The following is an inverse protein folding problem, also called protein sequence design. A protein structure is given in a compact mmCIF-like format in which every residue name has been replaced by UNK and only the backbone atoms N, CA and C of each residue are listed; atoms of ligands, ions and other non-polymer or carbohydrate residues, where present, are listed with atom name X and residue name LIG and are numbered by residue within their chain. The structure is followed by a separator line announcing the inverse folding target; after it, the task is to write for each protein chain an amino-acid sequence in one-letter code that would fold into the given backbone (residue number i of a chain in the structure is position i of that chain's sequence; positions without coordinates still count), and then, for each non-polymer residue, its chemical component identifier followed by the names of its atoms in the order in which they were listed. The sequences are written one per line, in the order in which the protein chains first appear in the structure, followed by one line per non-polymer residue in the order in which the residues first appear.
data_IF_291525881786
#
_entry.id   IF_291525881786
#
_cell.length_a   1.000
_cell.length_b   1.000
_cell.length_c   1.000
_cell.angle_alpha   90.00
_cell.angle_beta   90.00
_cell.angle_gamma   90.00
#
_symmetry.space_group_name_H-M   'P 1'
#
loop_
_entity.id
_entity.type
_entity.pdbx_description
1 polymer ?
#
# COMPACT_ATOMS: atom_id res chain seq x y z
N UNK A 1 -47.21 14.41 54.38
CA UNK A 1 -46.19 13.81 53.96
C UNK A 1 -46.17 12.67 52.61
N UNK A 2 -46.08 12.80 51.49
CA UNK A 2 -46.07 12.21 50.35
C UNK A 2 -44.88 12.03 49.39
N UNK A 3 -44.48 11.09 48.99
CA UNK A 3 -42.96 11.45 48.25
C UNK A 3 -43.00 11.33 46.97
N UNK A 4 -41.87 12.27 47.44
CA UNK A 4 -40.89 12.35 45.88
C UNK A 4 -40.47 11.08 45.47
N UNK A 5 -40.54 11.55 44.08
CA UNK A 5 -39.94 11.69 42.93
C UNK A 5 -40.06 11.07 41.13
N UNK A 6 -40.53 11.73 40.40
CA UNK A 6 -40.63 11.58 39.42
C UNK A 6 -38.93 10.99 38.84
N UNK A 7 -39.30 9.82 37.98
CA UNK A 7 -38.20 8.90 37.59
C UNK A 7 -36.88 9.68 36.60
N UNK A 8 -35.62 9.42 36.44
CA UNK A 8 -35.09 10.08 35.03
C UNK A 8 -35.11 9.69 34.08
N UNK A 9 -35.89 10.41 32.94
CA UNK A 9 -35.66 9.90 31.58
C UNK A 9 -34.24 10.55 31.22
N UNK A 10 -33.85 9.33 31.08
CA UNK A 10 -32.12 9.14 30.88
C UNK A 10 -32.68 8.73 29.18
N UNK A 11 -33.04 9.73 28.44
CA UNK A 11 -32.84 9.66 27.29
C UNK A 11 -30.96 10.75 26.69
N UNK A 12 -30.08 9.81 26.72
CA UNK A 12 -29.45 9.70 25.91
C UNK A 12 -28.19 8.74 25.72
N UNK A 13 -28.26 7.57 25.49
CA UNK A 13 -27.64 6.62 25.11
C UNK A 13 -27.32 7.04 23.58
N UNK A 14 -26.34 7.87 23.59
CA UNK A 14 -25.68 8.18 22.24
C UNK A 14 -24.42 6.84 22.13
N UNK A 15 -25.52 5.92 21.42
CA UNK A 15 -24.53 4.81 20.90
C UNK A 15 -23.70 5.44 20.03
N UNK A 16 -22.59 6.14 20.34
CA UNK A 16 -21.94 6.68 19.22
C UNK A 16 -20.81 5.20 18.74
N UNK A 17 -21.36 4.48 17.78
CA UNK A 17 -20.75 3.40 16.78
C UNK A 17 -19.28 3.65 16.49
N UNK A 18 -18.30 3.47 17.14
CA UNK A 18 -16.92 3.75 16.73
C UNK A 18 -16.66 2.76 15.46
N UNK A 19 -16.65 4.25 14.70
CA UNK A 19 -16.87 2.76 13.30
C UNK A 19 -15.79 2.43 12.90
N UNK A 20 -15.39 1.36 12.79
CA UNK A 20 -14.32 0.56 12.67
C UNK A 20 -13.37 0.90 11.76
N UNK A 21 -11.81 1.60 12.17
CA UNK A 21 -10.89 1.87 11.28
C UNK A 21 -10.20 0.83 10.83
N UNK A 22 -10.70 0.85 9.89
CA UNK A 22 -10.11 0.20 8.19
C UNK A 22 -8.72 0.33 8.63
N UNK A 23 -7.97 -1.04 8.74
CA UNK A 23 -6.58 -1.72 8.34
C UNK A 23 -6.78 -0.82 7.17
N UNK A 24 -5.56 -0.02 7.01
CA UNK A 24 -4.86 0.41 6.24
C UNK A 24 -3.86 -0.47 5.45
N UNK A 25 -3.99 -1.39 4.71
CA UNK A 25 -3.20 -2.67 4.25
C UNK A 25 -2.13 -1.41 3.56
N UNK A 26 -0.64 -1.85 3.86
CA UNK A 26 0.73 -1.38 3.62
C UNK A 26 0.69 -1.31 2.33
N UNK A 27 1.19 -0.32 1.46
CA UNK A 27 1.29 0.21 -0.04
C UNK A 27 2.60 -0.91 -0.18
N UNK A 28 3.22 -1.76 -1.21
CA UNK A 28 4.06 -2.36 -1.51
C UNK A 28 4.37 -2.08 -3.15
N UNK A 29 6.26 -1.19 -3.07
CA UNK A 29 6.51 -1.00 -4.30
C UNK A 29 7.92 -1.41 -4.75
N UNK A 30 8.09 -1.38 -6.17
CA UNK A 30 9.36 -1.64 -6.77
C UNK A 30 10.23 -1.21 -7.14
N UNK A 31 11.56 -0.91 -6.40
CA UNK A 31 12.22 0.16 -7.19
C UNK A 31 13.35 -0.97 -7.51
N UNK A 32 14.05 -0.10 -8.76
CA UNK A 32 14.99 -0.61 -9.91
C UNK A 32 16.19 -0.07 -10.32
N UNK A 33 16.84 -0.17 -9.61
CA UNK A 33 18.19 1.06 -9.58
C UNK A 33 18.80 0.76 -10.74
N UNK A 34 18.65 1.45 -12.03
CA UNK A 34 19.53 1.54 -13.30
C UNK A 34 20.45 2.54 -13.64
N UNK A 35 21.43 2.10 -12.65
CA UNK A 35 22.48 3.30 -12.82
C UNK A 35 23.27 3.29 -14.37
N UNK A 36 23.63 4.39 -14.88
CA UNK A 36 24.70 4.41 -15.95
C UNK A 36 25.77 3.58 -16.29
N UNK A 37 26.53 4.05 -14.69
CA UNK A 37 27.68 3.46 -14.53
C UNK A 37 27.86 2.02 -14.41
N UNK A 38 29.11 1.30 -14.93
CA UNK A 38 28.66 -0.15 -15.05
C UNK A 38 29.90 0.00 -14.86
N UNK A 39 30.64 -1.16 -14.44
CA UNK A 39 32.36 -1.85 -13.86
C UNK A 39 33.11 -2.61 -15.30
N UNK A 40 32.06 -3.46 -16.22
CA UNK A 40 32.23 -4.12 -16.64
C UNK A 40 32.21 -3.85 -18.42
N UNK A 41 30.39 -3.61 -18.06
CA UNK A 41 29.52 -3.43 -19.17
C UNK A 41 28.86 -1.83 -19.05
N UNK A 42 29.24 -0.59 -19.63
CA UNK A 42 28.71 0.65 -19.33
C UNK A 42 27.34 0.57 -20.24
N UNK A 43 26.80 1.32 -19.39
CA UNK A 43 25.18 1.30 -19.84
C UNK A 43 24.48 0.24 -19.59
N UNK A 44 24.85 -0.83 -18.92
CA UNK A 44 24.44 -2.32 -19.34
C UNK A 44 22.72 -2.23 -19.53
N UNK A 45 22.07 -1.51 -18.78
CA UNK A 45 20.78 -1.78 -18.03
C UNK A 45 19.46 -1.27 -19.85
N UNK A 46 20.03 -0.88 -20.55
CA UNK A 46 19.72 -0.29 -21.86
C UNK A 46 20.09 -1.06 -23.09
N UNK A 47 21.39 -1.70 -22.63
CA UNK A 47 21.61 -2.70 -23.88
C UNK A 47 21.13 -3.95 -24.01
N UNK A 48 20.52 -4.54 -25.11
CA UNK A 48 19.75 -6.00 -25.89
C UNK A 48 20.24 -6.68 -25.43
N UNK A 49 19.42 -7.57 -24.79
CA UNK A 49 19.88 -8.82 -24.01
C UNK A 49 18.61 -10.14 -24.80
N UNK A 50 18.44 -10.55 -25.78
CA UNK A 50 17.68 -11.69 -26.13
C UNK A 50 16.70 -10.45 -26.96
N UNK A 51 17.08 -9.78 -27.70
CA UNK A 51 16.05 -8.29 -28.29
C UNK A 51 14.98 -7.56 -27.48
N UNK A 52 16.06 -7.76 -26.12
CA UNK A 52 15.01 -6.96 -25.13
C UNK A 52 16.15 -6.14 -24.39
N UNK A 53 16.03 -4.73 -23.93
CA UNK A 53 16.58 -4.00 -23.02
C UNK A 53 16.66 -4.80 -21.31
N UNK A 54 18.14 -4.99 -20.91
CA UNK A 54 18.49 -5.91 -19.82
C UNK A 54 17.15 -5.20 -18.85
N UNK A 55 17.19 -3.94 -18.73
CA UNK A 55 16.04 -3.89 -17.63
C UNK A 55 14.75 -3.83 -18.03
N UNK A 56 14.17 -4.28 -19.33
CA UNK A 56 13.24 -4.70 -19.55
C UNK A 56 12.53 -6.43 -18.85
N UNK A 57 13.54 -7.08 -19.09
CA UNK A 57 13.60 -8.42 -18.13
C UNK A 57 13.29 -8.38 -16.77
N UNK A 58 13.63 -7.66 -15.93
CA UNK A 58 13.54 -6.90 -14.51
C UNK A 58 11.96 -6.27 -14.39
N UNK A 59 11.34 -5.60 -15.33
CA UNK A 59 10.53 -4.95 -15.15
C UNK A 59 9.34 -5.63 -15.90
N UNK A 60 9.31 -6.32 -16.50
CA UNK A 60 8.46 -7.84 -16.94
C UNK A 60 8.31 -8.96 -15.41
N UNK A 61 9.27 -9.32 -15.02
CA UNK A 61 9.08 -10.01 -13.33
C UNK A 61 8.39 -9.23 -12.34
N UNK A 62 8.84 -8.18 -12.15
CA UNK A 62 7.87 -7.05 -11.49
C UNK A 62 6.41 -7.25 -11.47
N UNK A 63 5.98 -6.74 -12.98
CA UNK A 63 4.94 -7.26 -13.39
C UNK A 63 4.10 -7.71 -13.09
N UNK A 64 4.66 -8.96 -13.51
CA UNK A 64 4.22 -10.93 -13.52
C UNK A 64 4.23 -11.42 -12.92
N UNK A 65 5.06 -10.85 -11.59
CA UNK A 65 4.64 -11.47 -10.31
C UNK A 65 3.77 -10.87 -9.53
N UNK A 66 2.80 -10.08 -9.65
CA UNK A 66 1.11 -9.48 -8.89
C UNK A 66 1.63 -8.85 -7.70
N UNK A 67 3.24 -8.75 -7.03
CA UNK A 67 3.37 -8.71 -5.92
C UNK A 67 3.58 -7.14 -5.35
N UNK A 68 3.35 -5.89 -5.77
CA UNK A 68 3.31 -4.80 -5.75
C UNK A 68 2.43 -4.41 -6.21
N UNK A 69 1.83 -3.44 -5.83
CA UNK A 69 0.58 -2.34 -6.11
C UNK A 69 0.58 -1.26 -7.25
N UNK A 70 -0.47 -1.10 -7.66
CA UNK A 70 -0.58 -0.21 -8.74
C UNK A 70 -0.62 1.48 -8.47
#
# INVERSE_FOLDING_TARGET
MIAQKRGPSDKNATEEAESPKKRRTRHVAALILARGGSKGIPLKNIKLLAGVPLVGWVLRAAIDSGEFDR
#
